data_IF_443004402850
#
_entry.id   IF_443004402850
#
_cell.length_a   1.000
_cell.length_b   1.000
_cell.length_c   1.000
_cell.angle_alpha   90.00
_cell.angle_beta   90.00
_cell.angle_gamma   90.00
#
_symmetry.space_group_name_H-M   'P 1'
#
loop_
_entity.id
_entity.type
_entity.pdbx_description
1 polymer ?
#
# COMPACT_ATOMS: atom_id res chain seq x y z
N UNK A 1 2.45 -2.42 12.75
CA UNK A 1 2.65 -1.76 11.82
C UNK A 1 2.28 -2.26 10.01
N UNK A 2 2.16 -1.00 9.60
CA UNK A 2 1.52 -1.69 8.14
C UNK A 2 2.54 -2.55 6.79
N UNK A 3 3.84 -1.96 6.47
CA UNK A 3 4.92 -3.10 6.21
C UNK A 3 5.00 -4.35 6.65
N UNK A 4 4.73 -5.05 8.29
CA UNK A 4 4.37 -5.95 8.29
C UNK A 4 3.30 -7.19 7.54
N UNK A 5 2.35 -6.65 7.27
CA UNK A 5 1.29 -7.13 6.37
C UNK A 5 2.39 -7.55 5.12
N UNK A 6 2.54 -6.64 4.44
CA UNK A 6 2.92 -6.41 3.18
C UNK A 6 4.33 -7.77 3.60
N UNK A 7 5.25 -7.71 4.12
CA UNK A 7 6.81 -8.43 4.64
C UNK A 7 5.71 -10.15 4.08
N UNK A 8 4.99 -9.91 5.29
CA UNK A 8 4.01 -11.38 5.58
C UNK A 8 3.60 -12.30 4.68
N UNK A 9 2.73 -11.68 3.69
CA UNK A 9 2.33 -12.11 2.03
C UNK A 9 3.57 -12.36 1.51
N UNK A 10 4.70 -11.67 1.67
CA UNK A 10 5.82 -12.51 0.83
C UNK A 10 6.82 -13.50 1.51
N UNK A 11 6.88 -13.63 2.97
CA UNK A 11 7.28 -14.47 3.78
C UNK A 11 6.98 -15.62 3.80
N UNK A 12 5.86 -15.65 4.16
CA UNK A 12 4.83 -17.16 4.09
C UNK A 12 5.17 -17.95 2.37
N UNK A 13 4.77 -17.69 1.83
CA UNK A 13 4.57 -18.66 0.50
C UNK A 13 6.47 -18.98 0.62
N UNK A 14 7.44 -18.02 0.27
CA UNK A 14 9.03 -18.45 1.01
C UNK A 14 9.07 -19.46 1.61
N UNK A 15 8.33 -20.01 2.72
CA UNK A 15 7.75 -20.58 3.99
C UNK A 15 7.65 -22.17 3.62
N UNK A 16 7.01 -22.06 2.07
CA UNK A 16 6.27 -23.07 1.55
C UNK A 16 4.97 -22.94 2.38
N UNK A 17 4.17 -21.75 2.81
CA UNK A 17 2.61 -22.12 3.42
C UNK A 17 2.16 -20.59 2.84
N UNK A 18 0.68 -20.90 2.77
CA UNK A 18 0.08 -19.40 2.17
C UNK A 18 -0.38 -19.01 3.34
N UNK A 19 -0.14 -17.23 2.61
CA UNK A 19 -1.01 -16.45 3.69
C UNK A 19 -2.29 -16.12 4.40
N UNK A 20 -2.19 -15.81 5.25
CA UNK A 20 -3.50 -16.01 6.04
C UNK A 20 -4.61 -14.67 5.29
N UNK A 21 -6.24 -15.35 5.12
CA UNK A 21 -6.74 -14.32 4.46
C UNK A 21 -7.01 -12.52 5.63
N UNK A 22 -6.54 -12.81 6.45
CA UNK A 22 -6.50 -11.94 7.41
C UNK A 22 -5.63 -10.63 6.62
N UNK A 23 -4.24 -11.51 6.14
CA UNK A 23 -2.97 -10.23 6.18
C UNK A 23 -3.56 -10.06 4.29
N UNK A 24 -4.50 -11.16 3.75
CA UNK A 24 -4.77 -10.05 2.28
C UNK A 24 -5.70 -9.13 2.53
N UNK A 25 -6.80 -9.05 3.20
CA UNK A 25 -7.71 -7.80 3.58
C UNK A 25 -7.39 -6.69 4.11
N UNK A 26 -6.00 -6.84 5.39
CA UNK A 26 -5.18 -5.57 5.67
C UNK A 26 -4.44 -4.87 4.44
N UNK A 27 -3.59 -5.74 3.89
CA UNK A 27 -2.97 -5.47 2.50
C UNK A 27 -3.55 -4.54 1.32
N UNK A 28 -4.94 -5.06 1.14
CA UNK A 28 -5.87 -4.55 0.37
C UNK A 28 -6.53 -3.06 0.86
N UNK A 29 -6.93 -3.21 1.77
CA UNK A 29 -7.57 -1.89 2.69
C UNK A 29 -6.38 -1.21 2.89
N UNK A 30 -5.33 -1.35 3.24
CA UNK A 30 -4.20 -0.72 3.49
C UNK A 30 -3.82 0.43 2.16
N UNK A 31 -3.98 -0.86 0.79
CA UNK A 31 -3.61 0.19 -0.35
C UNK A 31 -4.54 0.94 -0.99
N UNK A 32 -5.84 0.31 -0.61
CA UNK A 32 -7.03 1.32 -1.16
C UNK A 32 -6.38 2.63 -0.58
N UNK A 33 -6.56 2.60 0.43
CA UNK A 33 -5.86 4.02 1.35
C UNK A 33 -4.73 4.65 1.05
N UNK A 34 -3.96 4.02 0.80
CA UNK A 34 -2.42 4.92 0.13
C UNK A 34 -2.96 5.05 -0.77
N UNK A 35 -3.50 4.27 -2.08
CA UNK A 35 -3.68 5.25 -3.39
C UNK A 35 -4.63 5.97 -3.73
N UNK A 36 -6.01 6.37 -2.64
CA UNK A 36 -6.71 7.54 -2.29
C UNK A 36 -6.37 8.94 -1.86
N UNK A 37 -5.30 8.16 -0.84
CA UNK A 37 -4.19 9.36 -0.45
C UNK A 37 -3.86 10.03 -1.68
N UNK A 38 -2.69 9.13 -2.27
CA UNK A 38 -2.18 9.58 -3.11
C UNK A 38 -2.48 10.30 -4.26
N UNK A 39 -3.53 9.73 -4.88
CA UNK A 39 -4.06 10.54 -5.80
C UNK A 39 -4.92 11.65 -5.43
N UNK A 40 -5.38 12.15 -4.13
CA UNK A 40 -6.00 13.23 -3.63
C UNK A 40 -4.77 14.33 -3.31
N UNK A 41 -3.22 14.05 -2.70
CA UNK A 41 -2.79 14.93 -2.80
C UNK A 41 -1.66 15.36 -4.32
N UNK A 42 -1.66 14.65 -4.93
CA UNK A 42 -1.47 14.30 -6.22
C UNK A 42 -2.47 15.59 -6.95
N UNK A 43 -3.70 15.27 -6.91
CA UNK A 43 -4.30 15.92 -7.70
C UNK A 43 -4.46 17.67 -7.01
N UNK A 44 -4.46 18.01 -5.96
CA UNK A 44 -4.32 18.81 -4.86
C UNK A 44 -3.06 19.48 -5.33
N UNK A 45 -1.88 19.18 -5.52
CA UNK A 45 -0.26 20.00 -5.63
C UNK A 45 -0.27 19.83 -7.06
N UNK A 46 -0.99 19.21 -7.70
CA UNK A 46 -0.35 19.02 -9.25
C UNK A 46 0.13 19.95 -10.09
N UNK A 47 -0.92 21.09 -9.93
CA UNK A 47 -0.37 23.13 -10.24
C UNK A 47 0.37 23.26 -9.77
N UNK A 48 1.02 23.17 -8.50
CA UNK A 48 2.11 23.64 -7.85
C UNK A 48 3.40 22.88 -8.43
N UNK A 49 3.92 21.81 -8.85
CA UNK A 49 4.91 20.93 -9.52
C UNK A 49 5.41 21.60 -10.66
N UNK A 50 4.86 22.42 -11.36
CA UNK A 50 5.50 23.27 -12.28
C UNK A 50 6.21 24.57 -11.97
N UNK A 51 5.74 25.34 -10.47
CA UNK A 51 6.44 25.80 -9.80
C UNK A 51 7.55 24.81 -9.61
N UNK A 52 7.96 23.77 -9.29
CA UNK A 52 9.14 23.84 -8.90
C UNK A 52 9.94 23.07 -9.14
N UNK A 53 9.87 22.73 -11.04
CA UNK A 53 10.84 22.68 -11.94
C UNK A 53 11.38 23.96 -12.53
#
# INVERSE_FOLDING_TARGET
NIFYYFMEMLRKPLMGTVPDVTIWFYTIITSIIMLMVSTLVLTKYRSRIVYWL
#
